data_IF_934292389981
#
_entry.id   IF_934292389981
#
_cell.length_a   1.000
_cell.length_b   1.000
_cell.length_c   1.000
_cell.angle_alpha   90.00
_cell.angle_beta   90.00
_cell.angle_gamma   90.00
#
_symmetry.space_group_name_H-M   'P 1'
#
loop_
_entity.id
_entity.type
_entity.pdbx_description
1 polymer ?
#
# COMPACT_ATOMS: atom_id res chain seq x y z
N UNK A 1 -7.62 -20.34 -13.93
CA UNK A 1 -7.61 -20.52 -12.62
C UNK A 1 -7.48 -19.29 -12.07
N UNK A 2 -8.39 -18.86 -11.62
CA UNK A 2 -7.69 -17.11 -10.54
C UNK A 2 -7.95 -17.96 -9.30
N UNK A 3 -6.56 -18.24 -8.71
CA UNK A 3 -6.27 -18.80 -7.25
C UNK A 3 -6.67 -18.51 -6.15
N UNK A 4 -7.26 -19.36 -5.20
CA UNK A 4 -8.42 -18.88 -4.40
C UNK A 4 -7.89 -17.41 -3.63
N UNK A 5 -6.32 -17.04 -3.42
CA UNK A 5 -5.37 -16.20 -2.82
C UNK A 5 -5.40 -15.17 -4.02
N UNK A 6 -6.22 -15.03 -4.79
CA UNK A 6 -5.74 -13.53 -6.15
C UNK A 6 -7.20 -13.08 -6.70
N UNK A 7 -7.84 -12.13 -5.67
CA UNK A 7 -8.94 -11.92 -6.22
C UNK A 7 -9.77 -10.87 -6.87
N UNK A 8 -8.76 -10.27 -7.89
CA UNK A 8 -8.68 -9.42 -8.75
C UNK A 8 -7.73 -9.72 -9.59
N UNK A 9 -6.37 -10.96 -9.99
CA UNK A 9 -5.93 -11.16 -10.99
C UNK A 9 -4.74 -10.33 -10.59
N UNK A 10 -4.00 -10.31 -9.76
CA UNK A 10 -3.29 -9.02 -9.41
C UNK A 10 -2.08 -9.74 -9.85
N UNK A 11 -2.12 -10.74 -9.47
CA UNK A 11 -0.31 -11.63 -9.86
C UNK A 11 -0.16 -11.75 -11.43
N UNK A 12 -1.49 -11.77 -12.22
CA UNK A 12 -0.69 -11.53 -13.96
C UNK A 12 -0.35 -10.18 -13.95
N UNK A 13 -0.34 -9.17 -13.49
CA UNK A 13 0.17 -7.67 -13.35
C UNK A 13 1.10 -7.88 -12.73
N UNK A 14 1.60 -8.05 -11.63
CA UNK A 14 2.32 -7.85 -10.50
C UNK A 14 3.19 -9.26 -10.48
N UNK A 15 3.82 -8.96 -12.03
CA UNK A 15 4.73 -10.27 -12.21
C UNK A 15 6.11 -9.90 -12.29
N UNK A 16 7.02 -10.92 -12.43
CA UNK A 16 8.52 -10.44 -11.60
C UNK A 16 9.32 -9.44 -12.80
N UNK A 17 8.45 -9.59 -14.04
CA UNK A 17 9.67 -8.61 -15.12
C UNK A 17 9.35 -6.95 -14.50
N UNK A 18 7.85 -6.94 -13.94
CA UNK A 18 7.42 -5.92 -13.54
C UNK A 18 8.08 -5.51 -12.10
N UNK A 19 8.20 -6.54 -10.79
CA UNK A 19 8.50 -6.33 -9.97
C UNK A 19 10.24 -6.06 -10.07
N UNK A 20 11.18 -6.72 -10.81
CA UNK A 20 12.59 -6.15 -11.20
C UNK A 20 12.81 -4.54 -12.28
N UNK A 21 11.81 -4.40 -12.77
CA UNK A 21 11.54 -3.15 -13.09
C UNK A 21 11.59 -2.18 -12.50
N UNK A 22 10.34 -2.46 -11.42
CA UNK A 22 10.40 -1.31 -10.32
C UNK A 22 11.59 -1.38 -9.06
N UNK A 23 12.46 -2.55 -8.94
CA UNK A 23 13.85 -2.53 -8.13
C UNK A 23 14.63 -1.93 -9.25
N UNK A 24 14.67 -1.71 -10.21
CA UNK A 24 15.91 -1.46 -10.99
C UNK A 24 15.27 0.55 -11.39
N UNK A 25 14.33 0.70 -11.36
CA UNK A 25 13.85 2.00 -11.67
C UNK A 25 14.03 2.92 -9.75
N UNK A 26 13.80 1.77 -8.76
CA UNK A 26 14.57 2.50 -7.23
C UNK A 26 15.76 2.41 -7.22
N UNK A 27 16.31 1.73 -7.62
CA UNK A 27 18.01 1.95 -7.06
C UNK A 27 18.80 3.59 -7.91
N UNK A 28 18.07 3.56 -9.06
CA UNK A 28 18.55 4.46 -9.95
C UNK A 28 17.98 5.92 -9.83
N UNK A 29 16.31 6.25 -8.86
CA UNK A 29 15.72 6.91 -8.95
C UNK A 29 15.36 7.09 -7.49
N UNK A 30 15.28 6.38 -6.67
CA UNK A 30 14.72 6.27 -5.16
C UNK A 30 13.64 6.42 -5.79
N UNK A 31 12.39 7.00 -4.43
CA UNK A 31 11.08 6.68 -4.45
C UNK A 31 10.41 7.55 -5.23
N UNK A 32 9.25 7.02 -5.83
CA UNK A 32 8.48 8.00 -6.26
C UNK A 32 8.11 9.16 -5.59
N UNK A 33 7.38 10.62 -6.07
CA UNK A 33 7.01 11.52 -5.46
C UNK A 33 6.04 10.91 -4.72
N UNK A 34 5.24 10.21 -4.68
CA UNK A 34 3.95 9.79 -3.98
C UNK A 34 4.70 8.74 -2.62
N UNK A 35 5.30 8.00 -2.85
CA UNK A 35 6.00 7.37 -1.97
C UNK A 35 6.77 8.15 -0.90
N UNK A 36 7.54 9.05 -1.57
CA UNK A 36 8.44 10.47 -0.98
C UNK A 36 7.69 10.97 0.19
N UNK A 37 6.55 10.98 -0.01
CA UNK A 37 5.78 11.87 0.21
C UNK A 37 4.86 11.18 1.41
N UNK A 38 4.80 9.88 1.77
CA UNK A 38 4.31 9.26 2.62
C UNK A 38 5.65 8.99 3.33
N UNK A 39 6.84 8.63 3.23
CA UNK A 39 8.04 8.72 3.59
C UNK A 39 7.89 10.39 4.67
N UNK A 40 8.12 11.19 3.92
CA UNK A 40 8.42 12.18 4.88
C UNK A 40 7.67 12.81 5.69
N UNK A 41 6.13 12.13 5.48
CA UNK A 41 4.99 12.12 6.30
C UNK A 41 5.32 11.44 7.69
N UNK A 42 4.97 10.71 7.31
CA UNK A 42 6.24 9.95 8.66
C UNK A 42 7.26 10.30 9.35
N UNK A 43 8.34 10.58 8.61
CA UNK A 43 9.74 10.95 9.59
C UNK A 43 9.30 12.24 10.17
N UNK A 44 8.05 12.92 9.38
CA UNK A 44 8.16 14.73 10.26
C UNK A 44 7.50 14.26 11.62
N UNK A 45 6.75 13.31 11.58
CA UNK A 45 5.72 12.61 12.98
C UNK A 45 6.92 11.85 13.98
N UNK A 46 8.03 11.32 13.76
CA UNK A 46 8.87 11.14 14.38
C UNK A 46 8.63 9.32 14.32
N UNK A 47 8.86 8.84 13.12
CA UNK A 47 8.84 7.16 12.91
C UNK A 47 10.24 6.68 13.43
N UNK A 48 10.75 7.32 14.09
CA UNK A 48 12.20 6.73 14.83
C UNK A 48 11.72 5.61 15.94
N UNK A 49 12.21 4.37 15.95
CA UNK A 49 11.61 3.37 17.34
C UNK A 49 9.67 2.91 16.60
N UNK A 50 9.65 3.56 15.77
CA UNK A 50 7.91 2.66 15.71
C UNK A 50 8.14 1.62 14.52
N UNK A 51 7.12 1.09 14.83
CA UNK A 51 6.87 -0.50 14.22
C UNK A 51 5.86 -0.30 13.00
N UNK A 52 6.17 -0.42 11.88
CA UNK A 52 5.66 -0.30 10.38
C UNK A 52 4.84 -1.48 9.51
N UNK A 53 3.86 -1.60 9.05
CA UNK A 53 2.88 -2.37 8.63
C UNK A 53 2.88 -1.64 6.81
N UNK A 54 3.13 -2.12 6.13
CA UNK A 54 2.69 -1.74 4.54
C UNK A 54 1.76 -3.03 4.21
N UNK A 55 0.73 -2.98 3.90
CA UNK A 55 -0.11 -3.64 3.53
C UNK A 55 0.42 -3.62 2.15
N UNK A 56 0.59 -4.44 1.15
CA UNK A 56 1.03 -4.79 -0.28
C UNK A 56 2.05 -3.58 -0.68
N UNK A 57 3.38 -3.95 -0.25
CA UNK A 57 4.20 -2.86 -0.17
C UNK A 57 5.29 -3.15 -1.12
N UNK A 58 4.87 -4.08 -2.41
CA UNK A 58 5.29 -4.06 -3.33
C UNK A 58 6.59 -4.57 -3.35
N UNK A 59 7.93 -3.82 -3.80
CA UNK A 59 9.03 -4.30 -3.61
C UNK A 59 10.11 -3.91 -2.29
N UNK A 60 8.88 -3.40 -1.21
CA UNK A 60 9.70 -3.12 -0.23
C UNK A 60 10.19 -1.50 -0.09
N UNK A 61 10.44 -0.61 -1.18
CA UNK A 61 11.19 0.62 -1.19
C UNK A 61 10.79 1.69 -0.23
N UNK A 62 9.88 1.74 0.31
CA UNK A 62 9.19 2.53 1.29
C UNK A 62 9.53 1.67 2.59
N UNK A 63 9.53 0.75 2.83
CA UNK A 63 9.90 0.09 4.25
C UNK A 63 11.31 -0.19 4.47
N UNK A 64 12.10 -0.02 3.44
CA UNK A 64 14.01 0.36 3.65
C UNK A 64 13.95 1.07 4.09
N UNK A 65 13.45 2.47 3.72
CA UNK A 65 13.60 4.18 3.77
C UNK A 65 12.63 4.51 5.02
N UNK A 66 12.22 3.65 5.52
CA UNK A 66 11.59 4.19 6.82
C UNK A 66 12.32 3.48 7.93
N UNK A 67 12.50 2.25 7.33
CA UNK A 67 13.93 1.62 8.10
C UNK A 67 15.13 2.18 8.48
N UNK A 68 15.76 2.81 7.66
CA UNK A 68 17.12 3.71 7.35
C UNK A 68 16.93 4.95 8.00
N UNK A 69 15.71 5.68 8.25
CA UNK A 69 14.88 6.94 8.77
C UNK A 69 14.51 6.44 10.07
N UNK A 70 14.57 5.21 11.12
CA UNK A 70 15.52 4.65 12.57
C UNK A 70 13.89 4.44 12.68
N UNK A 71 12.83 3.46 11.97
CA UNK A 71 11.72 2.94 12.38
C UNK A 71 12.62 1.94 12.72
N UNK A 72 11.81 0.29 14.07
CA UNK A 72 12.30 -0.15 14.33
C UNK A 72 12.37 -1.54 13.73
N UNK A 73 11.34 -2.08 13.37
CA UNK A 73 10.81 -2.72 12.35
C UNK A 73 9.54 -3.02 11.34
N UNK A 74 9.74 -3.36 10.51
CA UNK A 74 8.64 -3.42 9.24
C UNK A 74 7.78 -5.01 9.27
N UNK A 75 6.33 -5.21 9.34
CA UNK A 75 6.03 -6.03 8.21
C UNK A 75 5.28 -5.83 6.89
N UNK A 76 5.89 -6.74 6.13
CA UNK A 76 4.92 -6.37 4.76
C UNK A 76 4.02 -7.73 4.50
N UNK A 77 2.91 -6.95 4.00
CA UNK A 77 2.25 -8.47 3.55
C UNK A 77 2.13 -7.83 1.82
N UNK A 78 1.94 -9.01 1.48
CA UNK A 78 2.09 -8.92 -0.36
C UNK A 78 1.32 -10.10 -0.42
N UNK A 79 0.55 -9.74 -1.50
CA UNK A 79 -0.37 -10.84 -2.49
C UNK A 79 0.71 -11.80 -3.53
N UNK A 80 1.65 -10.61 -4.10
CA UNK A 80 2.27 -11.31 -5.25
C UNK A 80 3.60 -11.71 -4.70
N UNK A 81 3.53 -13.41 -5.08
CA UNK A 81 4.99 -13.97 -4.64
C UNK A 81 6.07 -13.24 -5.70
N UNK A 82 5.86 -13.16 -6.32
CA UNK A 82 7.22 -12.14 -7.46
C UNK A 82 7.70 -11.18 -7.11
N UNK A 83 6.40 -10.49 -6.15
CA UNK A 83 6.60 -8.78 -5.82
C UNK A 83 7.73 -9.27 -4.52
N UNK A 84 7.16 -9.93 -3.27
CA UNK A 84 7.71 -10.47 -1.96
C UNK A 84 9.21 -11.00 -2.47
N UNK A 85 9.48 -12.31 -3.39
CA UNK A 85 11.06 -12.45 -3.54
C UNK A 85 12.09 -11.19 -3.56
N UNK A 86 10.98 -9.99 -5.19
CA UNK A 86 12.48 -9.47 -5.14
C UNK A 86 12.40 -8.11 -4.23
N UNK A 87 11.33 -7.93 -3.31
CA UNK A 87 11.24 -7.43 -1.82
C UNK A 87 12.16 -7.76 -0.73
N UNK A 88 12.28 -9.35 -0.47
CA UNK A 88 13.74 -9.79 -0.05
C UNK A 88 15.09 -9.74 -0.36
N UNK A 89 15.33 -9.78 -1.59
CA UNK A 89 17.01 -9.70 -2.46
C UNK A 89 16.67 -7.87 -1.98
N UNK A 90 16.18 -7.09 -2.40
CA UNK A 90 16.13 -5.71 -1.94
C UNK A 90 16.39 -5.34 -1.02
N UNK A 91 15.85 -6.18 0.29
CA UNK A 91 15.66 -5.87 1.90
C UNK A 91 17.33 -6.27 2.54
N UNK A 92 17.92 -7.11 1.62
CA UNK A 92 19.26 -7.61 1.78
C UNK A 92 20.32 -6.93 1.16
N UNK A 93 19.84 -7.10 0.35
CA UNK A 93 20.96 -5.79 -0.74
C UNK A 93 21.04 -4.61 0.18
N UNK A 94 20.21 -4.10 0.90
CA UNK A 94 19.89 -2.87 1.64
C UNK A 94 20.59 -2.64 3.32
N UNK A 95 20.71 -4.07 3.62
CA UNK A 95 21.44 -4.69 4.67
C UNK A 95 20.18 -4.29 5.98
N UNK A 96 19.08 -4.36 5.69
CA UNK A 96 17.46 -4.21 6.78
C UNK A 96 16.71 -5.34 6.79
N UNK A 97 17.48 -6.69 6.60
CA UNK A 97 16.00 -7.91 6.15
C UNK A 97 15.78 -8.27 7.28
N UNK A 98 16.91 -8.48 8.27
CA UNK A 98 16.53 -8.89 9.20
C UNK A 98 15.70 -7.67 10.57
N UNK A 99 15.14 -6.94 9.91
CA UNK A 99 14.51 -6.01 10.72
C UNK A 99 12.62 -5.95 9.96
N UNK A 100 12.87 -6.93 8.65
CA UNK A 100 11.51 -6.99 8.18
C UNK A 100 10.95 -8.47 8.33
N UNK A 101 9.41 -8.63 8.62
CA UNK A 101 9.02 -9.60 8.66
C UNK A 101 7.66 -9.52 7.31
N UNK A 102 8.23 -11.19 6.29
CA UNK A 102 7.49 -11.04 5.33
C UNK A 102 6.37 -12.11 5.00
N UNK A 103 5.28 -11.51 4.69
CA UNK A 103 3.90 -12.43 4.92
C UNK A 103 3.03 -12.35 3.39
N UNK A 104 3.47 -13.94 2.49
CA UNK A 104 2.58 -13.55 1.51
C UNK A 104 1.17 -14.11 1.45
N UNK A 105 0.39 -13.41 1.67
CA UNK A 105 -1.20 -13.54 2.16
C UNK A 105 -1.71 -12.19 1.48
N UNK A 106 -3.29 -12.42 1.77
CA UNK A 106 -4.54 -11.34 1.66
C UNK A 106 -4.39 -11.23 2.60
N UNK A 107 -4.01 -9.88 3.22
CA UNK A 107 -4.38 -9.07 4.41
C UNK A 107 -5.84 -9.11 4.60
N UNK A 108 -6.99 -8.29 3.77
CA UNK A 108 -8.42 -8.24 4.17
C UNK A 108 -8.57 -10.09 4.26
N UNK A 109 -8.58 -11.08 3.51
CA UNK A 109 -8.79 -12.28 4.24
C UNK A 109 -8.44 -12.84 5.49
N UNK A 110 -7.11 -12.44 6.11
CA UNK A 110 -6.70 -12.97 7.37
C UNK A 110 -5.95 -11.74 8.30
N UNK A 111 -6.85 -10.65 8.58
CA UNK A 111 -5.64 -9.63 9.20
C UNK A 111 -5.88 -10.22 10.31
N UNK A 112 -6.05 -11.24 11.12
CA UNK A 112 -6.04 -11.24 12.52
C UNK A 112 -4.64 -12.66 12.56
N UNK A 113 -3.93 -12.61 11.63
CA UNK A 113 -2.75 -13.25 11.47
C UNK A 113 -1.58 -12.25 11.84
N UNK A 114 -1.77 -11.10 11.62
CA UNK A 114 -1.13 -9.96 11.29
C UNK A 114 -1.01 -9.12 12.60
N UNK A 115 0.03 -8.66 13.50
CA UNK A 115 -0.05 -7.55 14.61
C UNK A 115 -0.31 -6.14 13.81
N UNK A 116 -0.80 -5.45 15.04
CA UNK A 116 -1.03 -3.84 15.01
C UNK A 116 -0.01 -3.49 15.69
N UNK A 117 0.47 -2.36 14.33
CA UNK A 117 1.50 -1.61 13.93
C UNK A 117 1.39 -0.20 14.57
N UNK A 118 2.34 0.51 14.79
CA UNK A 118 2.82 2.03 14.85
C UNK A 118 2.03 2.99 13.94
N UNK A 119 2.40 2.18 12.27
CA UNK A 119 2.59 3.15 11.32
C UNK A 119 1.89 2.10 10.25
N UNK A 120 0.57 1.86 9.47
CA UNK A 120 -0.23 0.74 8.70
C UNK A 120 0.16 2.21 7.64
N UNK A 121 0.40 1.35 6.33
CA UNK A 121 0.82 2.12 5.18
C UNK A 121 -0.29 1.15 4.05
N UNK A 122 -0.87 1.78 3.12
CA UNK A 122 -1.84 0.67 2.02
C UNK A 122 -0.92 2.05 0.68
N UNK A 123 0.09 1.91 -0.06
CA UNK A 123 0.57 2.85 -0.93
C UNK A 123 -0.07 2.10 -1.99
N UNK A 124 -1.05 3.18 -2.77
CA UNK A 124 -1.90 2.55 -3.79
C UNK A 124 -2.64 0.82 -4.18
N UNK A 125 -2.67 0.88 -2.89
CA UNK A 125 -3.59 -0.34 -2.91
C UNK A 125 -4.80 -0.84 -2.99
N UNK A 126 -5.36 0.19 -2.47
CA UNK A 126 -6.91 0.39 -1.97
C UNK A 126 -7.88 0.58 -3.65
N UNK A 127 -7.23 1.17 -4.66
CA UNK A 127 -7.50 1.08 -5.91
C UNK A 127 -7.51 -0.33 -6.95
N UNK A 128 -6.76 -1.52 -6.17
CA UNK A 128 -6.64 -2.59 -7.14
C UNK A 128 -7.21 -3.20 -5.91
N UNK A 129 -7.96 -3.06 -4.94
CA UNK A 129 -9.00 -4.46 -3.81
C UNK A 129 -10.24 -3.97 -3.83
N UNK A 130 -11.07 -5.08 -4.96
CA UNK A 130 -12.55 -4.92 -4.85
C UNK A 130 -13.28 -4.55 -3.90
N UNK A 131 -12.88 -4.87 -2.78
CA UNK A 131 -13.76 -4.87 -1.40
C UNK A 131 -12.56 -3.64 -0.39
N UNK A 132 -13.22 -2.44 -0.73
CA UNK A 132 -12.64 -1.43 0.10
C UNK A 132 -12.94 -1.76 1.39
N UNK A 133 -14.59 -1.51 1.95
CA UNK A 133 -14.17 -1.61 3.61
C UNK A 133 -13.34 -2.76 3.90
N UNK A 134 -13.64 -3.81 3.41
CA UNK A 134 -13.15 -5.13 3.90
C UNK A 134 -11.34 -5.29 4.02
N UNK A 135 -10.88 -4.43 3.03
CA UNK A 135 -9.74 -3.73 3.52
C UNK A 135 -9.21 -2.80 4.46
N UNK A 136 -9.62 -1.44 4.06
CA UNK A 136 -9.75 -0.18 4.54
C UNK A 136 -10.27 -0.57 6.32
N UNK A 137 -11.16 -1.03 6.85
CA UNK A 137 -11.53 -1.24 7.90
C UNK A 137 -10.29 -1.91 9.40
N UNK A 138 -9.91 -3.54 8.89
CA UNK A 138 -9.26 -3.83 9.41
C UNK A 138 -7.58 -3.16 9.61
N UNK A 139 -7.15 -2.55 8.23
CA UNK A 139 -6.23 -1.64 8.55
C UNK A 139 -6.54 -0.36 9.27
N UNK A 140 -7.46 0.07 9.59
CA UNK A 140 -8.07 1.01 10.76
C UNK A 140 -7.39 0.55 11.77
N UNK A 141 -7.99 -0.66 12.29
CA UNK A 141 -7.81 -1.63 13.69
C UNK A 141 -6.45 -1.77 13.97
N UNK A 142 -6.18 -1.97 12.78
CA UNK A 142 -4.55 -2.65 13.08
C UNK A 142 -3.23 -1.39 13.51
N UNK A 143 -3.91 -0.34 13.58
CA UNK A 143 -3.24 1.63 13.03
C UNK A 143 -3.25 1.58 14.47
N UNK A 144 -2.11 1.53 15.40
CA UNK A 144 -1.40 2.44 16.84
C UNK A 144 -1.69 3.63 16.66
N UNK A 145 -0.95 4.31 15.86
CA UNK A 145 -0.59 5.86 15.71
C UNK A 145 -1.32 6.32 14.35
N UNK A 146 -0.62 6.25 13.14
CA UNK A 146 -0.89 6.26 11.97
C UNK A 146 -1.57 5.78 10.73
N UNK A 147 -2.27 5.94 10.19
CA UNK A 147 -2.59 5.12 8.70
C UNK A 147 -2.22 6.41 7.85
N UNK A 148 -1.61 5.36 6.82
CA UNK A 148 -1.36 6.24 5.50
C UNK A 148 -1.65 6.03 4.18
N UNK A 149 -2.60 6.82 3.73
CA UNK A 149 -3.40 5.45 2.44
C UNK A 149 -2.91 6.80 0.86
N UNK A 150 -2.33 5.98 0.15
CA UNK A 150 -2.22 6.89 -1.06
C UNK A 150 -3.41 6.39 -2.35
N UNK A 151 -4.11 6.77 -2.60
CA UNK A 151 -5.35 6.23 -4.00
C UNK A 151 -4.95 7.42 -4.82
N UNK A 152 -5.98 6.96 -6.05
CA UNK A 152 -6.58 8.13 -7.03
C UNK A 152 -7.25 9.56 -6.34
N UNK A 153 -6.65 10.45 -6.94
CA UNK A 153 -7.04 11.96 -6.56
C UNK A 153 -9.10 11.76 -6.56
N UNK A 154 -9.49 12.70 -6.11
CA UNK A 154 -10.91 12.64 -6.68
C UNK A 154 -11.05 13.65 -7.74
N UNK A 155 -11.27 13.95 -9.28
CA UNK A 155 -11.17 14.85 -10.00
C UNK A 155 -11.42 13.62 -10.88
N UNK A 156 -12.61 14.87 -11.47
CA UNK A 156 -13.81 13.88 -12.54
C UNK A 156 -13.13 13.24 -13.35
N UNK A 157 -11.96 13.86 -14.27
CA UNK A 157 -11.39 13.12 -15.29
C UNK A 157 -10.64 11.80 -14.79
N UNK A 158 -10.23 11.72 -13.51
CA UNK A 158 -9.38 10.61 -13.29
C UNK A 158 -10.82 9.36 -12.73
N UNK A 159 -11.94 10.08 -12.63
CA UNK A 159 -13.10 9.06 -12.72
C UNK A 159 -13.58 8.45 -14.10
N UNK A 160 -13.36 9.44 -14.44
CA UNK A 160 -14.20 8.97 -16.13
C UNK A 160 -13.17 7.99 -16.47
N UNK A 161 -11.54 8.27 -16.36
CA UNK A 161 -10.52 7.53 -16.96
C UNK A 161 -10.71 6.07 -16.34
N UNK A 162 -10.81 5.85 -15.08
CA UNK A 162 -11.38 4.76 -14.42
C UNK A 162 -12.01 4.05 -14.72
N UNK A 163 -13.16 4.72 -15.22
CA UNK A 163 -14.21 3.84 -15.63
C UNK A 163 -14.29 3.51 -16.71
N UNK A 164 -13.54 4.28 -18.01
CA UNK A 164 -13.31 3.99 -19.34
C UNK A 164 -12.25 2.83 -19.01
N UNK A 165 -11.42 2.45 -18.70
CA UNK A 165 -10.08 1.51 -17.89
C UNK A 165 -11.36 0.37 -17.68
N UNK A 166 -11.60 0.37 -16.94
CA UNK A 166 -12.51 -0.87 -16.49
C UNK A 166 -13.66 -1.31 -17.12
N UNK A 167 -13.91 -0.50 -18.05
CA UNK A 167 -14.69 -0.89 -19.29
C UNK A 167 -14.58 -1.90 -20.48
N UNK A 168 -12.65 -1.30 -21.14
CA UNK A 168 -12.30 -2.13 -21.82
C UNK A 168 -11.59 -3.18 -21.04
N UNK A 169 -11.04 -3.23 -19.50
CA UNK A 169 -10.80 -4.20 -19.28
C UNK A 169 -11.56 -5.42 -18.98
N UNK A 170 -12.88 -5.30 -19.00
CA UNK A 170 -13.78 -5.90 -18.73
C UNK A 170 -14.46 -6.97 -20.24
N UNK A 171 -14.00 -5.88 -21.58
CA UNK A 171 -14.50 -5.85 -22.63
C UNK A 171 -13.16 -6.93 -22.93
N UNK A 172 -12.03 -6.66 -22.93
CA UNK A 172 -10.83 -7.66 -23.22
C UNK A 172 -10.83 -8.94 -22.17
N UNK A 173 -11.72 -8.83 -21.62
CA UNK A 173 -11.43 -10.35 -20.13
C UNK A 173 -10.63 -10.30 -19.53
N UNK A 174 -9.78 -9.00 -19.35
CA UNK A 174 -8.88 -8.98 -18.53
C UNK A 174 -8.80 -9.18 -17.24
N UNK A 175 -8.45 -9.89 -16.08
CA UNK A 175 -8.66 -10.53 -14.83
C UNK A 175 -8.74 -9.33 -14.33
N UNK A 176 -7.32 -8.46 -14.30
CA UNK A 176 -6.98 -7.42 -13.32
C UNK A 176 -8.36 -6.57 -13.66
N UNK A 177 -8.75 -5.21 -12.61
CA UNK A 177 -9.50 -4.15 -12.54
C UNK A 177 -8.75 -3.42 -11.96
N UNK A 178 -8.90 -2.06 -12.32
CA UNK A 178 -8.71 -0.57 -11.31
C UNK A 178 -10.13 -0.29 -10.57
N UNK A 179 -10.38 -0.37 -9.64
CA UNK A 179 -11.58 0.40 -8.70
C UNK A 179 -11.09 1.93 -8.32
N UNK A 180 -12.17 2.66 -8.81
CA UNK A 180 -12.58 3.89 -8.12
C UNK A 180 -13.41 4.20 -6.75
N UNK A 181 -12.39 4.48 -5.68
CA UNK A 181 -13.51 4.16 -4.59
C UNK A 181 -13.70 5.67 -3.94
N UNK A 182 -14.47 6.42 -3.49
CA UNK A 182 -14.77 7.52 -3.14
C UNK A 182 -13.64 8.24 -1.70
N UNK A 183 -12.87 8.83 -2.35
CA UNK A 183 -12.26 9.16 -1.07
C UNK A 183 -12.62 9.59 0.54
N UNK A 184 -14.07 10.21 0.48
CA UNK A 184 -14.79 10.69 1.75
C UNK A 184 -15.37 8.89 2.29
N UNK A 185 -15.68 7.89 1.48
CA UNK A 185 -15.73 7.03 2.58
C UNK A 185 -14.55 6.06 3.02
N UNK A 186 -13.20 6.19 2.00
CA UNK A 186 -12.10 5.52 3.09
C UNK A 186 -11.86 6.17 4.29
N UNK A 187 -11.85 7.73 3.97
CA UNK A 187 -11.84 8.39 5.37
C UNK A 187 -13.21 8.43 6.06
N UNK A 188 -14.37 8.24 5.95
CA UNK A 188 -15.35 7.71 7.22
C UNK A 188 -15.03 6.38 7.58
N UNK A 189 -14.82 5.40 7.07
CA UNK A 189 -14.39 3.97 7.98
C UNK A 189 -13.34 3.91 8.68
N UNK A 190 -12.03 5.26 7.80
CA UNK A 190 -10.80 5.57 9.49
C UNK A 190 -11.54 6.03 10.04
N UNK A 191 -12.47 6.92 9.92
CA UNK A 191 -12.78 7.71 11.16
C UNK A 191 -13.79 6.85 11.93
N UNK A 192 -14.79 5.80 11.79
CA UNK A 192 -15.55 5.09 12.36
C UNK A 192 -14.43 4.39 13.29
N UNK A 193 -13.20 4.04 13.21
CA UNK A 193 -12.78 3.26 13.57
C UNK A 193 -11.97 3.77 15.06
N UNK A 194 -11.74 5.38 14.66
CA UNK A 194 -11.34 6.17 16.00
C UNK A 194 -10.29 7.05 15.82
N UNK A 195 -9.97 7.21 14.65
CA UNK A 195 -8.81 7.60 13.44
C UNK A 195 -9.40 9.35 13.40
N UNK A 196 -8.46 9.97 12.96
CA UNK A 196 -9.07 11.49 12.99
C UNK A 196 -7.80 12.29 11.48
N UNK A 197 -8.17 12.84 10.46
CA UNK A 197 -7.31 13.27 9.52
C UNK A 197 -6.14 14.16 10.37
N UNK A 198 -4.90 13.96 9.83
CA UNK A 198 -3.76 14.77 10.40
C UNK A 198 -3.17 15.46 9.15
N UNK A 199 -3.01 14.86 7.68
CA UNK A 199 -2.32 15.63 6.79
C UNK A 199 -3.13 15.38 5.35
N UNK A 200 -3.31 15.47 4.33
CA UNK A 200 -3.70 15.66 3.23
C UNK A 200 -2.60 16.24 2.34
N UNK A 201 -2.38 15.52 1.15
CA UNK A 201 -1.06 16.16 0.46
C UNK A 201 -1.95 15.55 -0.71
N UNK A 202 -2.29 16.09 -1.90
CA UNK A 202 -3.46 16.27 -3.46
C UNK A 202 -1.97 16.44 -4.57
N UNK A 203 -1.15 15.39 -5.38
CA UNK A 203 -1.10 15.23 -6.74
C UNK A 203 -2.00 15.85 -7.59
N UNK A 204 -1.73 15.41 -9.09
CA UNK A 204 -2.09 15.30 -10.24
C UNK A 204 -3.10 14.21 -10.21
N UNK A 205 -2.76 13.06 -10.32
CA UNK A 205 -3.04 11.61 -10.18
C UNK A 205 -3.26 10.96 -8.71
N UNK A 206 -2.73 11.01 -7.97
CA UNK A 206 -2.67 9.92 -6.33
C UNK A 206 -2.63 11.80 -5.43
N UNK A 207 -3.55 11.21 -4.32
CA UNK A 207 -3.26 11.77 -2.95
C UNK A 207 -2.83 10.74 -2.22
N UNK A 208 -2.60 11.44 -1.28
CA UNK A 208 -1.49 11.10 0.11
C UNK A 208 -2.34 11.20 1.17
N UNK A 209 -3.36 10.44 2.35
CA UNK A 209 -4.25 10.63 3.24
C UNK A 209 -3.43 10.41 4.40
N UNK A 210 -2.96 11.03 5.26
CA UNK A 210 -2.85 10.55 6.97
C UNK A 210 -3.46 10.50 7.70
N UNK A 211 -3.86 9.58 8.47
CA UNK A 211 -4.74 9.75 10.06
C UNK A 211 -3.90 9.21 11.23
N UNK A 212 -4.59 10.12 12.22
CA UNK A 212 -3.38 9.74 13.50
C UNK A 212 -4.76 9.33 14.60
N UNK A 213 -4.37 8.22 15.34
CA UNK A 213 -5.24 7.62 16.50
C UNK A 213 -5.44 9.06 17.28
N UNK A 214 -6.88 8.99 17.52
CA UNK A 214 -7.11 9.87 18.84
C UNK A 214 -6.35 9.80 20.09
#
# INVERSE_FOLDING_TARGET
MTSCCDPNGLSGVFDAGRAASDARRYRRKGLTRETRTIADLLIARGIGGATILEIGGGIGNLQVELLRAGAARATSVEISAAYETTARELATELGVDDRIEHHLADFAREPARIDPADAVILNKVVCCYPDMPGLVRPAADHTRRWLVLAFPADRWWIRIGVRVASVLQATFRRPFRVFFHEPAAIVAIAREAGLREAASRRGIFWQVQMLERA
#
